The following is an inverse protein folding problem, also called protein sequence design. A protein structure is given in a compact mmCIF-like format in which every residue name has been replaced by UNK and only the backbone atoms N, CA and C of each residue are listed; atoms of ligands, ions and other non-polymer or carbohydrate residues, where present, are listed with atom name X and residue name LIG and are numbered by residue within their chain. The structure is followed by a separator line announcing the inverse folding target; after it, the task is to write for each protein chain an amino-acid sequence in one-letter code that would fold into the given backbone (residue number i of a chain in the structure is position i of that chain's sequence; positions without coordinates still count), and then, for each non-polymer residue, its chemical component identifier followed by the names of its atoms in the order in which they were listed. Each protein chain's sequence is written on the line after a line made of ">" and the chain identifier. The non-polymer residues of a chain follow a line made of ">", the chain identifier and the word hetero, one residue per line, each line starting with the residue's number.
data_IF_109810585074
#
_entry.id   IF_109810585074
#
_cell.length_a   1.000
_cell.length_b   1.000
_cell.length_c   1.000
_cell.angle_alpha   90.00
_cell.angle_beta   90.00
_cell.angle_gamma   90.00
#
_symmetry.space_group_name_H-M   'P 1'
#
loop_
_entity.id
_entity.type
_entity.pdbx_description
1 polymer ?
#
# COMPACT_ATOMS: atom_id res chain seq x y z
N UNK A 1 -21.39 11.21 13.06
CA UNK A 1 -21.46 11.94 14.65
C UNK A 1 -20.43 10.52 15.07
N UNK A 2 -20.87 9.42 15.52
CA UNK A 2 -19.52 8.00 16.35
C UNK A 2 -18.33 8.10 15.51
N UNK A 3 -18.56 7.87 14.24
CA UNK A 3 -17.26 7.51 13.75
C UNK A 3 -16.06 8.63 13.75
N UNK A 4 -16.55 10.10 13.85
CA UNK A 4 -16.04 11.34 14.28
C UNK A 4 -15.61 10.96 15.41
N UNK A 5 -16.32 10.98 16.83
CA UNK A 5 -16.10 10.53 18.01
C UNK A 5 -14.88 9.26 17.92
N UNK A 6 -15.40 8.37 17.61
CA UNK A 6 -14.13 7.37 17.61
C UNK A 6 -12.56 7.79 17.13
N UNK A 7 -12.79 8.33 15.79
CA UNK A 7 -11.78 9.03 15.24
C UNK A 7 -10.66 9.94 16.16
N UNK A 8 -11.78 11.07 17.08
CA UNK A 8 -10.65 11.47 17.96
C UNK A 8 -10.68 11.10 18.73
N UNK A 9 -11.22 10.10 19.52
CA UNK A 9 -10.87 9.31 20.42
C UNK A 9 -9.57 8.10 20.18
N UNK A 10 -9.17 8.11 19.16
CA UNK A 10 -8.06 7.75 18.75
C UNK A 10 -7.06 8.52 18.01
N UNK A 11 -6.91 9.33 18.43
CA UNK A 11 -6.15 10.89 18.02
C UNK A 11 -6.54 11.40 16.65
N UNK A 12 -7.20 10.94 16.02
CA UNK A 12 -7.05 11.43 14.80
C UNK A 12 -8.22 12.75 14.55
N UNK A 13 -7.90 13.92 13.93
CA UNK A 13 -8.35 15.30 13.81
C UNK A 13 -8.93 15.20 12.94
N UNK A 14 -10.87 15.71 13.36
CA UNK A 14 -11.57 15.39 12.56
C UNK A 14 -12.44 16.64 12.86
N UNK A 15 -13.38 17.05 11.74
CA UNK A 15 -14.29 18.65 12.10
C UNK A 15 -15.47 18.05 12.85
N UNK A 16 -16.20 18.30 13.02
CA UNK A 16 -17.71 17.54 13.75
C UNK A 16 -18.80 17.90 12.85
N UNK A 17 -18.96 18.41 11.62
CA UNK A 17 -19.26 18.59 10.04
C UNK A 17 -18.65 18.37 8.75
N UNK A 18 -19.04 17.32 7.79
CA UNK A 18 -18.93 17.76 6.78
C UNK A 18 -18.64 18.87 6.26
N UNK A 19 -18.07 19.73 5.40
CA UNK A 19 -17.61 20.66 4.63
C UNK A 19 -19.11 21.08 3.69
N UNK A 20 -18.75 19.90 2.96
CA UNK A 20 -19.62 19.48 1.66
C UNK A 20 -20.69 18.13 2.24
N UNK A 21 -21.78 18.56 1.55
CA UNK A 21 -22.89 17.30 1.65
C UNK A 21 -23.31 17.41 0.24
N UNK A 22 -23.45 16.07 -0.51
CA UNK A 22 -24.08 15.77 -2.07
C UNK A 22 -25.34 14.89 -1.83
N UNK A 23 -26.43 14.58 -2.20
CA UNK A 23 -26.95 13.90 -2.44
C UNK A 23 -26.97 13.62 -4.03
N UNK A 24 -26.99 12.13 -4.22
CA UNK A 24 -27.19 11.51 -5.69
C UNK A 24 -28.33 11.72 -5.84
N UNK A 25 -29.06 12.40 -7.08
CA UNK A 25 -30.25 12.60 -7.69
C UNK A 25 -30.38 11.12 -8.39
N UNK A 26 -31.78 10.70 -8.85
CA UNK A 26 -32.11 9.48 -9.11
C UNK A 26 -31.31 9.34 -10.66
N UNK A 27 -31.13 10.45 -11.57
CA UNK A 27 -30.06 10.00 -12.80
C UNK A 27 -28.83 10.44 -12.61
N UNK A 28 -28.25 10.93 -11.56
CA UNK A 28 -26.73 10.49 -11.33
C UNK A 28 -25.83 9.65 -11.77
N UNK A 29 -25.09 9.18 -12.15
CA UNK A 29 -24.00 8.64 -12.12
C UNK A 29 -23.08 8.97 -10.50
N UNK A 30 -22.40 8.29 -10.54
CA UNK A 30 -21.08 8.26 -9.14
C UNK A 30 -19.70 9.53 -10.15
N UNK A 31 -19.87 9.30 -11.43
CA UNK A 31 -18.66 10.27 -12.03
C UNK A 31 -19.72 11.87 -11.35
N UNK A 32 -20.47 11.96 -11.57
CA UNK A 32 -21.33 13.30 -11.97
C UNK A 32 -21.31 13.74 -10.57
N UNK A 33 -21.71 13.13 -9.28
CA UNK A 33 -21.93 13.05 -7.64
C UNK A 33 -20.04 13.67 -7.55
N UNK A 34 -19.25 13.11 -7.76
CA UNK A 34 -17.86 13.09 -7.46
C UNK A 34 -17.05 14.34 -8.10
N UNK A 35 -17.29 14.33 -9.30
CA UNK A 35 -17.15 15.73 -10.21
C UNK A 35 -17.67 16.63 -9.34
N UNK A 36 -18.84 17.12 -9.11
CA UNK A 36 -19.11 17.80 -7.99
C UNK A 36 -18.93 18.25 -6.92
N UNK A 37 -18.29 17.54 -6.40
CA UNK A 37 -17.29 17.82 -4.75
C UNK A 37 -16.20 17.87 -4.97
N UNK A 38 -15.19 17.55 -6.57
CA UNK A 38 -13.93 18.21 -6.66
C UNK A 38 -13.97 19.45 -6.73
N UNK A 39 -15.36 19.75 -8.12
CA UNK A 39 -15.37 21.22 -8.81
C UNK A 39 -15.38 22.62 -7.26
N UNK A 40 -16.01 21.76 -6.53
CA UNK A 40 -16.50 22.60 -5.12
C UNK A 40 -15.51 22.70 -4.73
N UNK A 41 -14.50 22.00 -4.07
CA UNK A 41 -13.21 22.11 -3.37
C UNK A 41 -11.88 22.72 -4.03
N UNK A 42 -12.51 22.47 -5.96
CA UNK A 42 -11.53 23.61 -6.30
C UNK A 42 -11.81 25.04 -6.03
N UNK A 43 -13.23 25.34 -6.77
CA UNK A 43 -13.69 26.63 -6.91
C UNK A 43 -13.66 26.94 -5.14
N UNK A 44 -13.17 26.62 -3.90
CA UNK A 44 -13.83 27.42 -2.91
C UNK A 44 -12.03 27.30 -2.48
N UNK A 45 -11.03 26.86 -2.93
CA UNK A 45 -9.78 26.74 -2.62
C UNK A 45 -9.47 25.68 -1.39
N UNK A 46 -10.15 24.44 -1.51
CA UNK A 46 -10.14 23.32 0.04
C UNK A 46 -9.93 22.66 -0.39
N UNK A 47 -8.88 21.92 -0.08
CA UNK A 47 -7.94 20.58 -0.06
C UNK A 47 -8.91 19.74 0.76
N UNK A 48 -9.25 18.63 -0.11
CA UNK A 48 -10.30 17.53 0.38
C UNK A 48 -9.77 16.28 0.60
N UNK A 49 -9.91 16.39 1.71
CA UNK A 49 -8.65 15.30 2.85
C UNK A 49 -9.49 13.76 2.53
N UNK A 50 -10.75 13.66 2.70
CA UNK A 50 -11.73 12.48 2.90
C UNK A 50 -13.12 12.52 1.97
N UNK A 51 -13.57 11.66 1.18
CA UNK A 51 -15.23 11.67 0.87
C UNK A 51 -15.66 10.20 1.50
N UNK A 52 -16.64 10.75 2.42
CA UNK A 52 -17.16 9.28 2.40
C UNK A 52 -18.44 9.26 2.12
N UNK A 53 -18.77 7.83 1.39
CA UNK A 53 -19.61 7.59 0.05
C UNK A 53 -20.36 6.40 0.57
N UNK A 54 -21.35 6.92 1.03
CA UNK A 54 -22.66 5.70 1.30
C UNK A 54 -23.08 4.82 -0.27
N UNK A 55 -22.59 3.31 -0.12
CA UNK A 55 -22.86 2.46 -1.46
C UNK A 55 -24.30 1.66 -1.62
N UNK A 56 -24.87 1.44 -2.17
CA UNK A 56 -26.22 0.56 -2.24
C UNK A 56 -26.27 -0.55 -2.59
N UNK A 57 -25.37 -0.30 -3.88
CA UNK A 57 -24.81 -1.89 -4.52
C UNK A 57 -23.09 -2.00 -4.04
N UNK A 58 -22.41 -3.16 -4.78
CA UNK A 58 -20.99 -3.64 -4.92
C UNK A 58 -20.75 -2.85 -6.05
N UNK A 59 -21.36 -2.70 -7.40
CA UNK A 59 -21.13 -2.54 -8.37
C UNK A 59 -20.38 -0.93 -8.55
N UNK A 60 -21.31 0.29 -7.85
CA UNK A 60 -21.20 0.99 -7.72
C UNK A 60 -19.47 1.16 -6.65
N UNK A 61 -19.29 0.31 -5.98
CA UNK A 61 -18.11 0.43 -5.47
C UNK A 61 -16.72 0.84 -6.40
N UNK A 62 -16.42 -0.03 -7.44
CA UNK A 62 -16.00 -0.23 -9.05
C UNK A 62 -15.71 1.30 -9.08
N UNK A 63 -16.70 1.88 -9.66
CA UNK A 63 -17.01 3.12 -10.12
C UNK A 63 -16.56 4.19 -9.39
N UNK A 64 -16.79 4.52 -7.86
CA UNK A 64 -16.58 5.49 -6.97
C UNK A 64 -14.92 5.51 -6.67
N UNK A 65 -14.46 4.03 -6.84
CA UNK A 65 -13.14 3.93 -6.82
C UNK A 65 -12.20 4.18 -7.94
N UNK A 66 -12.56 3.80 -9.16
CA UNK A 66 -12.06 4.44 -10.50
C UNK A 66 -12.39 5.99 -10.74
N UNK A 67 -12.85 6.63 -10.58
CA UNK A 67 -13.77 7.60 -10.21
C UNK A 67 -12.79 9.01 -9.42
N UNK A 68 -12.81 8.14 -7.84
CA UNK A 68 -12.25 8.64 -6.88
C UNK A 68 -10.38 8.98 -7.12
N UNK A 69 -10.17 7.39 -6.77
CA UNK A 69 -8.49 7.44 -7.01
C UNK A 69 -7.81 7.65 -8.39
N UNK A 70 -8.46 7.07 -9.41
CA UNK A 70 -7.65 7.94 -10.68
C UNK A 70 -8.17 8.92 -11.53
N UNK A 71 -9.85 9.06 -11.54
CA UNK A 71 -10.05 10.32 -12.19
C UNK A 71 -10.28 12.03 -11.79
N UNK A 72 -10.24 11.73 -10.44
CA UNK A 72 -10.38 12.99 -9.42
C UNK A 72 -9.48 13.30 -8.40
N UNK A 73 -8.63 12.45 -7.65
CA UNK A 73 -7.81 12.18 -6.88
C UNK A 73 -8.29 12.56 -5.40
N UNK A 74 -9.62 12.02 -5.40
CA UNK A 74 -10.29 12.01 -4.12
C UNK A 74 -10.25 10.86 -3.07
N UNK A 75 -9.31 10.78 -2.28
CA UNK A 75 -9.34 10.19 -0.92
C UNK A 75 -11.09 9.35 -0.72
N UNK A 76 -11.46 8.08 -0.89
CA UNK A 76 -12.70 8.23 -0.79
C UNK A 76 -13.28 6.64 0.39
N UNK A 77 -14.26 7.00 1.31
CA UNK A 77 -13.88 5.86 2.55
C UNK A 77 -15.65 5.64 2.14
N UNK A 78 -15.57 4.46 1.67
CA UNK A 78 -16.97 4.01 1.35
C UNK A 78 -17.80 2.86 2.20
N UNK A 79 -18.90 2.90 2.80
CA UNK A 79 -19.67 2.61 4.09
C UNK A 79 -20.97 1.90 3.12
N UNK A 80 -21.77 0.45 3.58
CA UNK A 80 -22.53 -0.15 3.25
C UNK A 80 -23.53 0.04 3.98
N UNK A 81 -24.75 -0.20 4.02
CA UNK A 81 -26.08 0.38 4.78
C UNK A 81 -25.88 -0.70 6.21
N UNK A 82 -25.40 -1.89 6.00
CA UNK A 82 -25.14 -2.78 6.77
C UNK A 82 -24.41 -2.33 7.84
N UNK A 83 -23.03 -1.46 7.33
CA UNK A 83 -21.77 -0.85 8.06
C UNK A 83 -22.58 0.26 8.88
N UNK A 84 -23.50 1.19 8.24
CA UNK A 84 -24.28 1.95 9.03
C UNK A 84 -24.77 1.75 9.83
N UNK A 85 -25.77 0.30 9.87
CA UNK A 85 -26.78 -0.07 11.32
C UNK A 85 -25.65 -0.57 12.44
N UNK A 86 -24.31 -1.22 11.80
CA UNK A 86 -23.55 -1.36 13.31
C UNK A 86 -23.11 -0.06 13.88
N UNK A 87 -22.81 0.77 13.34
CA UNK A 87 -21.99 1.89 13.64
C UNK A 87 -23.70 3.10 14.52
N UNK A 88 -24.27 3.08 13.69
CA UNK A 88 -25.32 4.40 14.19
C UNK A 88 -26.46 3.49 14.98
N UNK A 89 -26.95 2.12 14.64
CA UNK A 89 -27.88 1.43 15.52
C UNK A 89 -27.25 0.49 16.63
N UNK A 90 -26.04 -0.41 16.33
CA UNK A 90 -25.70 -1.42 16.96
C UNK A 90 -24.76 -0.91 17.72
N UNK A 91 -23.98 0.70 17.53
CA UNK A 91 -23.00 0.80 18.70
C UNK A 91 -21.55 0.23 18.45
N UNK A 92 -21.72 -0.58 17.27
CA UNK A 92 -20.29 -1.56 17.08
C UNK A 92 -18.56 -0.87 17.59
N UNK A 93 -18.03 -0.55 18.64
CA UNK A 93 -16.87 -0.36 18.54
C UNK A 93 -15.99 -0.55 17.69
N UNK A 94 -15.86 -1.73 17.53
CA UNK A 94 -14.72 -2.68 16.54
C UNK A 94 -15.21 -2.74 15.21
N UNK A 95 -16.29 -2.05 14.84
CA UNK A 95 -16.75 -1.62 13.40
C UNK A 95 -16.18 -0.13 13.15
N UNK A 96 -16.22 0.60 14.44
CA UNK A 96 -15.57 1.96 14.03
C UNK A 96 -14.41 2.26 14.30
N UNK A 97 -13.65 1.42 14.94
CA UNK A 97 -12.13 1.22 15.03
C UNK A 97 -11.43 1.17 14.00
N UNK A 98 -11.96 0.25 13.89
CA UNK A 98 -11.60 -0.63 11.52
C UNK A 98 -11.82 0.28 10.89
N UNK A 99 -12.92 1.48 10.92
CA UNK A 99 -13.23 2.15 9.62
C UNK A 99 -12.12 3.43 10.17
N UNK A 100 -11.90 3.62 11.77
CA UNK A 100 -11.44 4.79 11.91
C UNK A 100 -9.62 4.81 11.59
N UNK A 101 -9.07 3.36 11.57
CA UNK A 101 -7.81 2.56 11.28
C UNK A 101 -7.90 2.85 9.79
N UNK A 102 -8.63 2.22 8.74
CA UNK A 102 -8.79 2.76 7.61
C UNK A 102 -8.54 4.25 7.15
N UNK A 103 -9.39 4.94 7.55
CA UNK A 103 -9.20 6.50 7.57
C UNK A 103 -8.19 7.11 7.70
N UNK A 104 -7.56 6.84 9.32
CA UNK A 104 -5.94 7.69 9.47
C UNK A 104 -5.19 6.94 8.51
N UNK A 105 -4.53 5.72 7.34
CA UNK A 105 -4.17 5.46 6.85
C UNK A 105 -3.97 6.21 5.48
N UNK A 106 -5.15 6.20 5.25
CA UNK A 106 -5.84 6.90 4.05
C UNK A 106 -5.27 8.47 3.65
N UNK A 107 -5.75 9.22 4.88
CA UNK A 107 -5.12 10.29 5.03
C UNK A 107 -3.85 10.61 5.72
N UNK A 108 -2.77 10.00 5.58
CA UNK A 108 -1.64 9.88 5.50
C UNK A 108 -0.97 9.63 7.21
N UNK A 109 -1.91 9.40 8.27
CA UNK A 109 -1.72 9.00 9.64
C UNK A 109 -0.96 7.50 9.42
N UNK A 110 -0.53 7.25 10.91
CA UNK A 110 0.18 6.31 11.09
C UNK A 110 -0.30 5.59 12.91
N UNK A 111 -1.27 4.17 12.31
CA UNK A 111 -1.70 3.56 13.44
C UNK A 111 -0.96 3.10 14.33
N UNK A 112 -0.19 2.50 13.83
CA UNK A 112 1.16 1.79 14.59
C UNK A 112 2.42 1.73 14.19
N UNK A 113 3.39 1.40 14.78
CA UNK A 113 4.57 1.72 14.61
C UNK A 113 5.55 0.28 15.75
N UNK A 114 6.36 -0.46 15.41
CA UNK A 114 7.07 -1.52 15.87
C UNK A 114 7.78 -0.72 17.32
N UNK A 115 7.83 -0.95 17.79
CA UNK A 115 8.99 -0.52 19.24
C UNK A 115 10.15 -0.93 19.52
N UNK A 116 11.04 -0.16 19.14
CA UNK A 116 12.45 -0.14 18.92
C UNK A 116 13.03 -0.88 19.86
N UNK A 117 13.87 -1.86 19.41
CA UNK A 117 14.67 -3.34 19.69
C UNK A 117 15.55 -3.14 19.00
N UNK A 118 16.67 -3.71 19.95
CA UNK A 118 18.00 -3.24 19.77
C UNK A 118 18.22 -4.42 18.45
N UNK A 119 17.68 -5.77 18.20
CA UNK A 119 17.45 -6.43 17.09
C UNK A 119 17.01 -5.44 15.86
N UNK A 120 15.82 -4.82 16.26
CA UNK A 120 15.05 -4.41 14.99
C UNK A 120 15.74 -3.09 14.48
N UNK A 121 16.11 -2.27 15.51
CA UNK A 121 17.18 -1.24 15.31
C UNK A 121 18.17 -1.84 14.30
N UNK A 122 19.32 -2.74 14.79
CA UNK A 122 20.14 -2.84 13.94
C UNK A 122 19.93 -3.72 12.08
N UNK A 123 18.67 -4.33 12.63
CA UNK A 123 19.01 -5.07 11.27
C UNK A 123 17.44 -4.12 10.22
N UNK A 124 16.72 -3.04 10.61
CA UNK A 124 15.82 -2.49 9.62
C UNK A 124 15.77 -0.98 9.48
N UNK A 125 16.30 -0.36 10.79
CA UNK A 125 16.06 1.06 11.03
C UNK A 125 17.44 1.52 10.51
N UNK A 126 18.66 1.10 11.82
CA UNK A 126 20.08 1.71 11.39
C UNK A 126 20.64 1.14 9.92
N UNK A 127 20.36 -0.02 9.07
CA UNK A 127 20.54 -0.22 8.12
C UNK A 127 20.00 0.55 7.09
N UNK A 128 18.93 1.25 7.12
CA UNK A 128 17.95 1.86 5.81
C UNK A 128 17.29 1.12 5.24
N UNK A 129 16.72 0.37 5.73
CA UNK A 129 16.32 -0.88 5.03
C UNK A 129 14.47 -0.85 4.25
N UNK A 130 14.81 -0.99 3.07
CA UNK A 130 14.11 -1.15 1.91
C UNK A 130 13.19 -2.11 1.77
N UNK A 131 12.16 -2.40 2.07
CA UNK A 131 11.16 -3.34 2.62
C UNK A 131 10.07 -3.48 1.67
N UNK A 132 9.89 -4.53 0.71
CA UNK A 132 9.62 -4.75 -0.86
C UNK A 132 8.35 -5.66 -0.90
N UNK A 133 6.96 -5.05 -1.55
CA UNK A 133 6.26 -6.60 -1.33
C UNK A 133 5.40 -6.44 -2.89
N UNK A 134 5.59 -7.72 -3.79
CA UNK A 134 5.63 -7.97 -4.94
C UNK A 134 4.13 -9.12 -4.60
N UNK A 135 3.42 -8.58 -5.67
CA UNK A 135 2.47 -9.87 -6.16
C UNK A 135 1.79 -9.42 -7.59
N UNK A 136 1.51 -10.37 -8.17
CA UNK A 136 0.52 -10.55 -9.85
C UNK A 136 -1.05 -11.44 -9.10
N UNK A 137 -1.83 -10.50 -9.60
CA UNK A 137 -3.07 -11.47 -9.81
C UNK A 137 -3.66 -11.75 -11.06
N UNK A 138 -4.12 -13.19 -11.27
CA UNK A 138 -5.17 -13.39 -12.20
C UNK A 138 -6.08 -12.91 -12.43
N UNK A 139 -6.84 -13.04 -13.63
CA UNK A 139 -7.96 -13.11 -13.54
C UNK A 139 -8.73 -14.56 -13.28
N UNK A 140 -9.95 -14.54 -13.19
CA UNK A 140 -10.91 -16.05 -12.97
C UNK A 140 -10.25 -16.97 -14.01
N UNK A 141 -9.93 -18.12 -13.92
CA UNK A 141 -9.77 -19.31 -14.57
C UNK A 141 -10.92 -19.53 -15.85
N UNK A 142 -12.14 -18.55 -15.79
CA UNK A 142 -12.90 -18.52 -17.10
C UNK A 142 -12.41 -17.62 -18.05
N UNK A 143 -11.73 -16.19 -17.16
CA UNK A 143 -11.65 -14.81 -18.39
C UNK A 143 -10.17 -15.24 -18.50
N UNK A 144 -9.82 -16.13 -19.31
CA UNK A 144 -8.01 -16.49 -19.90
C UNK A 144 -7.98 -14.92 -20.50
N UNK A 145 -8.43 -14.68 -21.44
CA UNK A 145 -8.46 -13.45 -22.33
C UNK A 145 -7.35 -12.19 -20.97
N UNK A 146 -8.52 -11.70 -20.23
CA UNK A 146 -8.27 -10.73 -19.61
C UNK A 146 -6.47 -10.63 -18.84
N UNK A 147 -6.29 -9.57 -18.59
CA UNK A 147 -4.62 -9.18 -18.47
C UNK A 147 -4.69 -9.31 -16.88
N UNK A 148 -3.32 -9.82 -16.59
CA UNK A 148 -2.95 -9.74 -15.19
C UNK A 148 -2.42 -8.51 -14.71
N UNK A 149 -2.25 -8.63 -13.45
CA UNK A 149 -2.02 -6.90 -12.66
C UNK A 149 -0.52 -7.37 -11.60
N UNK A 150 0.13 -6.94 -11.84
CA UNK A 150 1.31 -7.04 -11.13
C UNK A 150 1.75 -5.38 -10.09
N UNK A 151 1.95 -6.02 -8.90
CA UNK A 151 1.91 -4.76 -8.15
C UNK A 151 3.34 -5.03 -7.41
N UNK A 152 4.21 -3.33 -7.22
CA UNK A 152 5.16 -3.23 -6.06
C UNK A 152 4.87 -2.63 -5.32
N UNK A 153 5.32 -2.63 -3.87
CA UNK A 153 4.57 -2.13 -2.90
C UNK A 153 6.21 -1.68 -2.31
N UNK A 154 6.21 -0.62 -1.72
CA UNK A 154 7.64 -0.76 -0.79
C UNK A 154 7.37 0.53 0.08
N UNK A 155 7.93 0.21 1.61
CA UNK A 155 7.97 1.27 2.52
C UNK A 155 8.47 2.75 1.71
N UNK A 156 8.46 3.62 2.64
CA UNK A 156 8.82 5.43 2.03
C UNK A 156 9.60 5.85 2.99
N UNK A 157 9.41 5.54 4.36
CA UNK A 157 9.74 5.98 5.66
C UNK A 157 10.74 5.04 6.57
N UNK A 158 11.75 5.70 6.85
CA UNK A 158 12.81 4.78 7.48
C UNK A 158 12.40 3.87 8.95
N UNK A 159 10.52 4.31 9.34
CA UNK A 159 10.18 3.36 10.35
C UNK A 159 9.24 2.55 9.55
N UNK A 160 9.21 2.51 8.50
CA UNK A 160 8.76 1.16 7.68
C UNK A 160 7.19 1.16 8.44
N UNK A 161 6.60 2.22 8.18
CA UNK A 161 5.10 2.72 8.47
C UNK A 161 4.39 3.24 7.27
N UNK A 162 5.32 3.40 6.30
CA UNK A 162 3.89 3.84 5.13
C UNK A 162 4.80 3.49 3.90
N UNK A 163 3.50 2.70 3.02
CA UNK A 163 3.88 1.99 1.94
C UNK A 163 3.32 2.81 0.36
N UNK A 164 4.08 2.76 -0.68
CA UNK A 164 3.51 3.28 -1.70
C UNK A 164 3.26 2.22 -2.53
N UNK A 165 2.86 2.15 -3.72
CA UNK A 165 2.69 1.37 -5.02
C UNK A 165 2.84 1.98 -5.97
N UNK A 166 3.04 1.18 -6.81
CA UNK A 166 2.91 1.06 -8.44
C UNK A 166 2.45 -0.35 -8.74
N UNK A 167 1.45 -0.30 -10.00
CA UNK A 167 0.67 -0.83 -10.23
C UNK A 167 0.51 -1.20 -11.85
N UNK A 168 0.89 -2.15 -12.63
CA UNK A 168 0.97 -2.47 -14.45
C UNK A 168 0.29 -3.62 -14.59
N UNK A 169 -0.27 -2.96 -15.66
CA UNK A 169 -1.15 -4.42 -16.42
C UNK A 169 -0.27 -4.68 -17.02
N UNK A 170 -0.11 -6.21 -17.28
CA UNK A 170 0.56 -7.20 -18.09
C UNK A 170 -0.19 -8.26 -18.64
N UNK A 171 0.37 -9.17 -19.75
CA UNK A 171 -0.37 -10.11 -20.96
C UNK A 171 -0.85 -11.09 -19.37
N UNK A 172 -1.68 -11.77 -19.93
CA UNK A 172 -2.65 -12.58 -19.46
C UNK A 172 -1.56 -14.29 -18.94
N UNK A 173 -2.11 -14.32 -17.97
CA UNK A 173 -1.58 -15.48 -16.81
C UNK A 173 0.08 -15.15 -17.34
N UNK A 174 0.51 -14.14 -16.75
CA UNK A 174 2.33 -14.13 -17.13
C UNK A 174 2.55 -13.99 -15.90
N UNK A 175 3.13 -14.74 -15.19
CA UNK A 175 3.84 -14.24 -13.85
C UNK A 175 5.09 -14.08 -13.69
N UNK A 176 5.99 -13.45 -14.45
CA UNK A 176 6.95 -12.42 -14.96
C UNK A 176 6.43 -11.48 -14.81
N UNK A 177 6.80 -10.43 -13.80
CA UNK A 177 6.28 -9.44 -14.24
C UNK A 177 7.21 -8.21 -15.55
N UNK A 178 6.33 -8.02 -15.94
CA UNK A 178 6.27 -6.96 -17.16
C UNK A 178 6.71 -5.86 -16.10
N UNK A 179 7.77 -4.97 -17.08
CA UNK A 179 8.17 -3.51 -16.05
C UNK A 179 8.67 -3.81 -14.86
N UNK A 180 9.10 -4.96 -13.71
CA UNK A 180 9.37 -4.84 -12.91
C UNK A 180 10.39 -3.86 -12.89
N UNK A 181 11.62 -3.85 -12.84
CA UNK A 181 12.65 -3.01 -12.95
C UNK A 181 12.30 -1.41 -12.96
N UNK A 182 11.20 -1.06 -13.66
CA UNK A 182 10.66 0.23 -13.90
C UNK A 182 9.90 0.41 -12.64
N UNK A 183 8.83 -0.14 -12.33
CA UNK A 183 8.17 -0.43 -10.80
C UNK A 183 9.17 -0.29 -9.63
N UNK A 184 10.25 -1.09 -9.61
CA UNK A 184 11.02 -1.14 -8.62
C UNK A 184 12.18 -0.39 -8.59
N UNK A 185 12.67 0.85 -9.45
CA UNK A 185 13.54 1.74 -9.67
C UNK A 185 12.58 2.80 -9.08
N UNK A 186 11.16 3.70 -9.66
CA UNK A 186 10.17 4.59 -9.30
C UNK A 186 9.89 4.25 -7.34
N UNK A 187 10.14 3.46 -6.92
CA UNK A 187 10.46 3.07 -5.20
C UNK A 187 11.67 3.53 -4.83
N UNK A 188 12.62 3.04 -5.12
CA UNK A 188 14.11 3.28 -4.77
C UNK A 188 13.94 5.15 -4.81
N UNK A 189 13.92 5.20 -5.83
CA UNK A 189 13.61 6.91 -6.39
C UNK A 189 13.26 7.37 -5.00
N UNK A 190 11.81 7.13 -5.07
CA UNK A 190 11.10 8.10 -3.84
C UNK A 190 11.90 7.68 -2.53
N UNK A 191 11.84 6.34 -2.54
CA UNK A 191 12.49 6.08 -1.00
C UNK A 191 14.07 7.19 -0.95
N UNK A 192 15.10 7.27 -1.78
CA UNK A 192 16.00 8.07 -1.68
C UNK A 192 15.58 9.39 -2.13
N UNK A 193 14.54 9.90 -2.24
CA UNK A 193 14.31 11.40 -2.64
C UNK A 193 13.98 11.89 -0.89
N UNK A 194 12.83 10.73 -0.12
CA UNK A 194 12.52 11.06 1.12
C UNK A 194 13.35 11.45 1.98
N UNK A 195 14.60 10.08 2.17
CA UNK A 195 15.72 9.65 2.97
C UNK A 195 16.76 10.38 3.11
N UNK A 196 16.98 11.09 1.93
CA UNK A 196 18.26 11.75 1.20
C UNK A 196 19.20 10.51 1.35
N UNK A 197 19.46 9.29 1.55
CA UNK A 197 20.00 7.78 1.14
C UNK A 197 19.72 7.08 0.57
N UNK A 198 20.19 6.46 0.01
CA UNK A 198 19.99 5.00 -0.46
C UNK A 198 20.07 3.68 0.33
N UNK A 199 19.05 2.69 0.58
CA UNK A 199 19.03 1.79 1.68
C UNK A 199 19.87 0.64 1.21
N UNK A 200 20.53 0.31 2.18
CA UNK A 200 21.79 -0.07 2.48
C UNK A 200 21.06 -2.02 2.88
N UNK A 201 19.65 -2.42 2.90
CA UNK A 201 19.53 -3.49 2.90
C UNK A 201 18.09 -3.59 2.14
N UNK A 202 17.54 -4.38 1.55
CA UNK A 202 16.71 -4.49 0.40
C UNK A 202 16.00 -6.27 1.45
N UNK A 203 14.41 -6.09 1.76
CA UNK A 203 14.08 -7.07 1.98
C UNK A 203 12.53 -6.85 0.61
N UNK A 204 12.15 -8.21 0.03
CA UNK A 204 11.42 -8.45 -1.10
C UNK A 204 11.33 -9.61 -0.66
N UNK A 205 9.67 -9.44 -0.30
CA UNK A 205 8.05 -10.34 -0.12
C UNK A 205 7.60 -10.57 -1.57
N UNK A 206 7.91 -11.70 -2.10
CA UNK A 206 7.13 -12.57 -3.25
C UNK A 206 6.08 -13.43 -3.24
N UNK A 207 4.97 -13.04 -3.02
CA UNK A 207 4.11 -14.62 -2.84
C UNK A 207 3.97 -15.36 -4.35
N UNK A 208 3.33 -16.30 -4.72
CA UNK A 208 3.08 -16.55 -5.82
C UNK A 208 4.04 -17.88 -6.56
N UNK A 209 5.54 -17.69 -6.39
CA UNK A 209 6.41 -17.95 -7.54
C UNK A 209 6.83 -19.39 -6.98
N UNK A 210 7.25 -20.18 -8.42
CA UNK A 210 8.10 -21.28 -8.22
C UNK A 210 9.48 -20.91 -8.02
N UNK A 211 10.31 -22.01 -7.33
CA UNK A 211 12.62 -21.65 -7.33
C UNK A 211 12.97 -21.06 -8.56
N UNK A 212 12.29 -21.32 -9.08
CA UNK A 212 12.99 -20.96 -11.15
C UNK A 212 12.76 -19.88 -10.97
N UNK A 213 11.57 -19.14 -10.65
CA UNK A 213 11.56 -17.68 -11.12
C UNK A 213 11.87 -16.99 -9.87
N UNK A 214 12.32 -17.18 -8.87
CA UNK A 214 13.34 -16.60 -7.82
C UNK A 214 15.00 -16.24 -8.61
N UNK A 215 15.26 -17.19 -8.99
CA UNK A 215 16.51 -16.63 -9.68
C UNK A 215 16.34 -15.62 -10.79
N UNK A 216 15.19 -15.61 -11.32
CA UNK A 216 15.23 -14.32 -12.62
C UNK A 216 15.26 -12.90 -11.80
N UNK A 217 14.19 -13.03 -10.93
CA UNK A 217 13.96 -11.99 -9.72
C UNK A 217 15.48 -11.72 -9.39
N UNK A 218 16.19 -12.03 -8.65
CA UNK A 218 17.59 -11.91 -8.51
C UNK A 218 18.76 -11.49 -9.43
N UNK A 219 18.71 -12.08 -10.57
CA UNK A 219 19.42 -11.58 -11.72
C UNK A 219 18.89 -10.26 -12.19
N UNK A 220 17.46 -9.64 -11.93
CA UNK A 220 17.13 -8.53 -12.46
C UNK A 220 17.71 -7.51 -11.52
N UNK A 221 17.72 -7.89 -9.90
CA UNK A 221 17.89 -6.78 -9.34
C UNK A 221 19.76 -6.81 -9.01
N UNK A 222 20.43 -7.75 -9.21
CA UNK A 222 21.96 -7.75 -9.93
C UNK A 222 22.14 -7.18 -10.37
N UNK A 223 21.67 -7.49 -11.94
CA UNK A 223 21.79 -6.39 -13.21
C UNK A 223 21.34 -4.72 -13.13
N UNK A 224 20.35 -4.66 -12.79
CA UNK A 224 19.58 -3.24 -12.60
C UNK A 224 20.84 -2.38 -11.07
N UNK A 225 20.72 -3.26 -10.01
CA UNK A 225 21.68 -2.49 -8.93
C UNK A 225 23.09 -1.98 -8.79
N UNK A 226 23.41 -2.54 -10.66
CA UNK A 226 25.16 -2.04 -10.66
C UNK A 226 24.85 -0.99 -12.07
N UNK A 227 23.90 -1.05 -12.34
CA UNK A 227 23.49 -0.13 -13.55
C UNK A 227 22.49 1.12 -13.16
N UNK A 228 22.26 0.80 -12.07
CA UNK A 228 21.54 2.38 -11.28
C UNK A 228 22.34 3.22 -10.58
N UNK A 229 23.82 3.17 -11.44
CA UNK A 229 24.63 4.20 -11.72
C UNK A 229 23.45 5.73 -12.78
N UNK A 230 22.93 5.80 -11.45
CA UNK A 230 21.60 7.53 -12.06
C UNK A 230 22.37 7.88 -13.45
N UNK A 231 21.36 7.89 -14.19
CA UNK A 231 21.76 9.01 -15.30
C UNK A 231 20.97 10.43 -14.68
N UNK A 232 21.55 11.07 -14.22
CA UNK A 232 20.91 12.59 -13.40
C UNK A 232 20.71 12.97 -14.63
N UNK A 233 19.82 13.79 -14.99
CA UNK A 233 19.50 15.01 -15.90
C UNK A 233 19.84 15.92 -14.54
N UNK A 234 21.07 16.77 -14.80
CA UNK A 234 21.38 17.84 -13.72
C UNK A 234 22.02 17.47 -12.68
N UNK A 235 23.44 18.02 -13.01
CA UNK A 235 24.37 18.02 -11.69
C UNK A 235 24.52 17.64 -9.88
N UNK A 236 26.09 17.28 -10.40
CA UNK A 236 26.59 16.73 -8.96
C UNK A 236 26.00 14.75 -8.48
N UNK A 237 27.37 13.95 -9.17
CA UNK A 237 27.40 12.66 -8.77
C UNK A 237 27.81 12.30 -7.75
N UNK A 238 26.82 11.39 -7.18
CA UNK A 238 27.55 10.71 -5.74
C UNK A 238 26.79 9.23 -6.14
N UNK A 239 28.24 8.79 -6.45
CA UNK A 239 28.21 7.37 -6.79
C UNK A 239 28.30 6.72 -5.49
N UNK A 240 27.01 5.47 -5.90
CA UNK A 240 26.62 4.63 -4.37
C UNK A 240 27.60 3.15 -4.66
N UNK A 241 28.48 3.52 -3.71
CA UNK A 241 29.40 2.12 -3.79
C UNK A 241 28.56 1.00 -3.62
N UNK A 242 28.44 -0.19 -4.37
CA UNK A 242 28.28 -1.54 -4.47
C UNK A 242 28.39 -2.29 -3.00
N UNK A 243 29.78 -1.90 -2.21
CA UNK A 243 29.86 -2.34 -0.89
C UNK A 243 29.04 -2.15 -0.13
N UNK A 244 27.94 -3.89 0.48
CA UNK A 244 27.33 -3.21 1.57
C UNK A 244 26.00 -3.74 1.52
N UNK A 245 25.57 -3.39 -0.33
CA UNK A 245 23.89 -3.67 -0.02
C UNK A 245 23.58 -5.16 -0.09
N UNK A 246 22.66 -5.90 1.29
CA UNK A 246 22.31 -7.13 1.15
C UNK A 246 20.76 -6.98 0.54
N UNK A 247 20.41 -8.27 -0.26
CA UNK A 247 18.89 -8.34 -0.38
C UNK A 247 18.25 -9.73 -0.47
N UNK A 248 17.30 -9.99 0.69
CA UNK A 248 16.57 -11.36 0.90
C UNK A 248 14.94 -11.15 0.84
N UNK A 249 15.03 -12.35 -0.06
CA UNK A 249 13.69 -12.32 -1.11
C UNK A 249 13.24 -13.46 -0.20
N UNK A 250 11.91 -13.40 -0.15
CA UNK A 250 11.08 -14.29 1.18
C UNK A 250 9.59 -14.69 0.09
N UNK A 251 10.00 -16.12 -0.17
CA UNK A 251 8.62 -16.58 -0.90
C UNK A 251 7.18 -17.30 0.27
N UNK A 252 6.09 -16.68 -0.23
CA UNK A 252 5.23 -16.86 0.21
C UNK A 252 3.95 -18.14 -1.08
N UNK A 253 3.03 -19.03 -0.35
CA UNK A 253 3.22 -19.51 0.85
C UNK A 253 3.99 -20.62 0.71
N UNK A 254 5.02 -20.51 1.89
CA UNK A 254 6.34 -22.30 1.79
C UNK A 254 5.15 -22.67 3.04
N UNK A 255 4.73 -23.74 2.52
CA UNK A 255 4.25 -24.28 3.53
C UNK A 255 5.25 -24.99 4.12
N UNK A 256 5.98 -24.98 5.11
CA UNK A 256 6.31 -25.52 6.32
C UNK A 256 5.39 -25.95 7.41
N UNK A 257 4.76 -26.56 7.89
CA UNK A 257 4.39 -27.52 8.77
C UNK A 257 5.70 -27.76 10.05
N UNK A 258 5.59 -26.93 11.12
CA UNK A 258 6.43 -26.12 12.21
C UNK A 258 5.02 -27.45 13.15
N UNK A 259 5.78 -28.32 13.88
CA UNK A 259 4.98 -29.20 14.87
C UNK A 259 5.56 -28.84 16.34
N UNK A 260 4.71 -28.39 17.05
CA UNK A 260 5.20 -27.95 18.52
C UNK A 260 5.55 -29.40 19.19
N UNK A 261 6.46 -30.31 18.70
CA UNK A 261 6.48 -31.17 20.25
C UNK A 261 6.82 -30.97 21.26
N UNK A 262 5.72 -31.83 22.70
CA UNK A 262 5.96 -31.53 23.89
C UNK A 262 7.08 -31.90 24.25
N UNK A 263 8.03 -30.95 24.43
CA UNK A 263 9.49 -30.94 25.52
C UNK A 263 10.73 -30.82 24.80
N UNK A 264 10.83 -29.69 23.61
CA UNK A 264 11.66 -28.71 23.30
C UNK A 264 12.31 -27.94 24.49
N UNK A 265 12.75 -27.38 25.59
CA UNK A 265 13.38 -26.23 26.06
C UNK A 265 14.03 -25.56 24.92
N UNK A 266 13.73 -24.60 24.27
CA UNK A 266 14.67 -23.44 23.87
C UNK A 266 14.63 -24.00 22.42
N UNK A 267 13.77 -23.43 21.48
CA UNK A 267 13.68 -23.28 19.73
C UNK A 267 13.92 -21.82 19.03
N UNK A 268 15.35 -21.32 19.31
CA UNK A 268 15.07 -20.04 18.33
C UNK A 268 15.04 -20.53 17.11
N UNK A 269 13.92 -19.78 16.63
CA UNK A 269 13.81 -19.86 14.90
C UNK A 269 14.74 -18.70 14.40
N UNK A 270 15.63 -18.98 13.95
CA UNK A 270 16.57 -18.22 12.51
C UNK A 270 15.04 -18.52 11.21
N UNK A 271 14.69 -17.33 10.95
CA UNK A 271 13.84 -17.69 9.07
C UNK A 271 14.87 -16.81 8.83
N UNK A 272 15.46 -17.38 7.66
CA UNK A 272 16.29 -16.69 6.61
C UNK A 272 15.88 -17.01 5.73
#
# INVERSE_FOLDING_TARGET
>A
LQIVRTCRSTGIQMPDNPKFYEQAGKNDSVEMVLKRIADKCDKDGIKCDLVFVVLFSSDQYAEVKSCGDITFGLVTQCLLPRTINEVAVKKSYSTMLNIAMKINMKIGGINTKLLKDEILDNYLYKNNTLVIGVDVVHPSAVETHLPSIAAVVANVDVSITKFHASVKIQPAKQELITGFVEQFSERLMEYFEINGSSPKNIIVFRDGVSEGQFMQVKLCFFKHSKNLSFKKGFGRRTACSSSGLQIVCIQLPTVNYVYCGSKATSCSIFLL
#
